data_IF_736855683494
#
_entry.id   IF_736855683494
#
_cell.length_a   1.000
_cell.length_b   1.000
_cell.length_c   1.000
_cell.angle_alpha   90.00
_cell.angle_beta   90.00
_cell.angle_gamma   90.00
#
_symmetry.space_group_name_H-M   'P 1'
#
loop_
_entity.id
_entity.type
_entity.pdbx_description
1 polymer ?
#
# COMPACT_ATOMS: atom_id res chain seq x y z
N UNK A 1 -38.83 -31.49 -69.03
CA UNK A 1 -40.06 -30.10 -69.44
C UNK A 1 -41.16 -30.13 -67.77
N UNK A 2 -40.88 -29.10 -67.53
CA UNK A 2 -41.71 -28.95 -66.52
C UNK A 2 -41.35 -27.19 -65.54
N UNK A 3 -41.52 -26.47 -65.68
CA UNK A 3 -41.43 -24.98 -64.91
C UNK A 3 -41.85 -25.30 -63.56
N UNK A 4 -41.85 -24.31 -62.38
CA UNK A 4 -42.13 -23.41 -61.66
C UNK A 4 -41.33 -22.83 -61.08
N UNK A 5 -41.21 -21.43 -60.94
CA UNK A 5 -40.17 -20.09 -60.18
C UNK A 5 -41.40 -20.19 -58.73
N UNK A 6 -40.48 -20.52 -57.88
CA UNK A 6 -41.52 -20.02 -56.47
C UNK A 6 -40.44 -18.71 -55.88
N UNK A 7 -41.28 -17.96 -55.69
CA UNK A 7 -40.59 -16.36 -55.35
C UNK A 7 -40.25 -16.23 -54.07
N UNK A 8 -39.02 -15.58 -54.27
CA UNK A 8 -38.17 -14.62 -52.98
C UNK A 8 -38.97 -13.33 -52.49
N UNK A 9 -39.49 -13.74 -51.26
CA UNK A 9 -39.87 -12.48 -49.69
C UNK A 9 -39.13 -12.17 -49.77
N UNK A 10 -38.50 -11.18 -50.28
CA UNK A 10 -37.62 -10.17 -49.98
C UNK A 10 -38.50 -8.88 -48.51
N UNK A 11 -38.02 -9.93 -47.59
CA UNK A 11 -38.49 -8.52 -45.76
C UNK A 11 -37.39 -7.65 -46.50
N UNK A 12 -37.67 -6.44 -46.17
CA UNK A 12 -37.55 -4.83 -46.19
C UNK A 12 -37.62 -4.53 -44.87
N UNK A 13 -36.14 -4.84 -44.09
CA UNK A 13 -36.08 -4.25 -42.91
C UNK A 13 -35.51 -2.91 -42.75
N UNK A 14 -36.74 -2.03 -42.27
CA UNK A 14 -36.43 -1.00 -42.45
C UNK A 14 -35.42 -0.73 -41.19
N UNK A 15 -34.69 0.10 -41.34
CA UNK A 15 -33.29 0.18 -40.50
C UNK A 15 -34.03 1.69 -39.69
N UNK A 16 -34.53 1.26 -38.73
CA UNK A 16 -34.58 2.56 -37.73
C UNK A 16 -33.51 3.41 -37.27
N UNK A 17 -33.31 4.33 -37.42
CA UNK A 17 -32.49 5.20 -37.20
C UNK A 17 -32.73 5.77 -36.09
N UNK A 18 -31.61 4.89 -34.87
CA UNK A 18 -31.79 5.36 -33.53
C UNK A 18 -30.70 6.68 -33.37
N UNK A 19 -31.18 7.72 -33.16
CA UNK A 19 -30.11 9.11 -32.29
C UNK A 19 -29.02 8.75 -31.39
N UNK A 20 -28.07 8.96 -31.60
CA UNK A 20 -26.93 8.37 -30.96
C UNK A 20 -26.84 10.03 -29.99
N UNK A 21 -26.91 9.88 -28.54
CA UNK A 21 -26.75 10.50 -27.34
C UNK A 21 -25.48 10.76 -27.32
N UNK A 22 -24.62 11.87 -27.68
CA UNK A 22 -23.51 12.30 -27.75
C UNK A 22 -23.09 12.64 -26.11
N UNK A 23 -23.14 12.02 -25.12
CA UNK A 23 -23.02 11.94 -24.04
C UNK A 23 -21.83 13.26 -23.92
N UNK A 24 -21.99 14.75 -23.63
CA UNK A 24 -21.09 15.91 -23.62
C UNK A 24 -20.47 15.72 -22.32
N UNK A 25 -18.91 15.42 -22.81
CA UNK A 25 -18.24 15.46 -21.86
C UNK A 25 -18.12 16.46 -20.85
N UNK A 26 -18.99 16.53 -20.00
CA UNK A 26 -18.57 18.33 -18.55
C UNK A 26 -17.29 18.56 -18.34
N UNK A 27 -16.68 19.44 -18.49
CA UNK A 27 -15.41 19.93 -18.31
C UNK A 27 -14.49 19.44 -16.77
N UNK A 28 -14.09 18.13 -16.40
CA UNK A 28 -13.56 17.90 -14.95
C UNK A 28 -12.55 19.07 -14.94
N UNK A 29 -13.55 20.16 -13.93
CA UNK A 29 -12.57 20.76 -13.33
C UNK A 29 -11.17 20.36 -12.87
N UNK A 30 -9.92 20.67 -12.70
CA UNK A 30 -9.15 20.25 -12.40
C UNK A 30 -8.87 19.86 -10.80
N UNK A 31 -8.48 18.82 -9.70
CA UNK A 31 -8.67 18.87 -8.50
C UNK A 31 -8.06 20.17 -8.18
N UNK A 32 -7.94 21.08 -6.31
CA UNK A 32 -7.60 22.22 -6.52
C UNK A 32 -6.24 22.20 -5.99
N UNK A 33 -5.17 22.66 -5.70
CA UNK A 33 -4.30 22.80 -5.85
C UNK A 33 -3.83 21.56 -3.91
N UNK A 34 -3.19 20.64 -4.08
CA UNK A 34 -3.01 20.30 -2.65
C UNK A 34 -2.30 21.63 -1.91
N UNK A 35 -2.65 21.49 -0.28
CA UNK A 35 -2.14 22.44 0.29
C UNK A 35 -0.85 21.93 0.80
N UNK A 36 0.63 23.02 0.59
CA UNK A 36 1.65 22.70 0.88
C UNK A 36 1.88 21.63 1.94
N UNK A 37 2.41 20.31 1.87
CA UNK A 37 2.99 19.64 3.25
C UNK A 37 4.35 20.23 3.72
N UNK A 38 4.63 20.64 4.66
CA UNK A 38 5.75 20.90 5.14
C UNK A 38 7.38 20.01 4.61
N UNK A 39 7.97 20.41 3.93
CA UNK A 39 8.87 20.05 3.71
C UNK A 39 9.19 18.91 4.43
N UNK A 40 9.60 18.63 5.85
CA UNK A 40 9.53 17.92 6.85
C UNK A 40 9.19 16.75 6.51
N UNK A 41 7.56 16.70 5.85
CA UNK A 41 6.70 15.17 6.17
C UNK A 41 6.61 14.83 5.38
N UNK A 42 6.46 13.59 5.25
CA UNK A 42 6.36 12.51 4.22
C UNK A 42 5.18 12.85 3.08
N UNK A 43 5.71 13.03 1.89
CA UNK A 43 4.56 13.49 0.64
C UNK A 43 4.18 12.00 0.10
N UNK A 44 2.88 12.56 -0.49
CA UNK A 44 2.20 11.37 -1.27
C UNK A 44 3.07 10.55 -2.44
N UNK A 45 3.58 11.39 -3.09
CA UNK A 45 4.69 10.82 -4.53
C UNK A 45 5.66 10.17 -3.62
N UNK A 46 6.17 10.35 -2.15
CA UNK A 46 7.34 9.86 -1.98
C UNK A 46 7.09 8.46 -1.23
N UNK A 47 5.69 8.31 -0.84
CA UNK A 47 5.13 7.37 -0.12
C UNK A 47 5.06 6.16 -1.46
N UNK A 48 4.26 6.50 -2.02
CA UNK A 48 3.91 5.38 -3.82
C UNK A 48 5.61 5.06 -4.04
N UNK A 49 6.26 5.87 -4.03
CA UNK A 49 7.36 5.12 -4.47
C UNK A 49 8.31 4.59 -3.65
N UNK A 50 8.02 4.54 -2.27
CA UNK A 50 8.77 3.67 -0.79
C UNK A 50 8.15 2.35 -1.23
N UNK A 51 6.79 2.77 -1.26
CA UNK A 51 6.02 1.22 -1.63
C UNK A 51 6.00 0.47 -2.53
N UNK A 52 6.00 1.35 -3.98
CA UNK A 52 6.50 0.53 -4.71
C UNK A 52 7.83 -0.29 -5.04
N UNK A 53 8.97 0.34 -4.59
CA UNK A 53 10.24 0.31 -4.12
C UNK A 53 10.02 -0.99 -3.43
N UNK A 54 9.49 -0.86 -1.97
CA UNK A 54 9.36 -2.20 -1.29
C UNK A 54 8.80 -3.73 -1.89
N UNK A 55 7.72 -3.48 -2.75
CA UNK A 55 7.47 -4.62 -3.24
C UNK A 55 8.18 -4.97 -4.16
N UNK A 56 8.80 -4.07 -5.25
CA UNK A 56 9.63 -4.07 -5.78
C UNK A 56 11.04 -5.74 -4.79
N UNK A 57 11.49 -4.84 -4.13
CA UNK A 57 12.42 -5.44 -3.21
C UNK A 57 12.30 -6.84 -2.55
N UNK A 58 10.78 -7.01 -2.29
CA UNK A 58 10.20 -8.68 -1.66
C UNK A 58 10.07 -9.33 -2.94
N UNK A 59 9.59 -8.97 -4.25
CA UNK A 59 9.47 -9.55 -5.40
C UNK A 59 10.69 -10.09 -5.35
N UNK A 60 12.13 -9.63 -5.42
CA UNK A 60 13.07 -9.93 -5.63
C UNK A 60 13.86 -11.26 -4.84
N UNK A 61 12.65 -11.21 -3.69
CA UNK A 61 13.46 -12.44 -2.63
C UNK A 61 12.50 -13.51 -2.67
N UNK A 62 11.85 -13.18 -4.12
CA UNK A 62 10.15 -14.37 -3.88
C UNK A 62 9.56 -14.17 -2.73
N UNK A 63 9.41 -12.93 -2.26
CA UNK A 63 8.40 -13.21 -1.14
C UNK A 63 6.72 -12.02 -2.15
N UNK A 64 5.67 -12.14 -1.47
CA UNK A 64 4.80 -11.53 -1.72
C UNK A 64 4.27 -10.63 -0.55
N UNK A 65 4.02 -9.40 -0.74
CA UNK A 65 3.95 -8.65 0.64
C UNK A 65 2.33 -7.59 0.58
N UNK A 66 2.45 -7.07 1.36
CA UNK A 66 1.66 -5.53 1.75
C UNK A 66 2.28 -4.58 1.98
N UNK A 67 2.58 -3.53 1.91
CA UNK A 67 3.17 -2.39 2.34
C UNK A 67 2.07 -1.32 2.53
N UNK A 68 2.43 -0.88 4.14
CA UNK A 68 1.60 0.52 4.20
C UNK A 68 2.51 1.66 5.17
N UNK A 69 2.07 2.34 4.19
CA UNK A 69 3.02 3.95 4.71
C UNK A 69 1.91 4.90 5.75
N UNK A 70 2.05 5.36 6.99
CA UNK A 70 1.37 6.29 7.36
C UNK A 70 2.06 7.08 7.74
N UNK A 71 1.83 8.95 7.62
CA UNK A 71 2.22 10.02 8.25
C UNK A 71 2.48 9.97 9.78
N UNK A 72 2.95 11.30 10.23
CA UNK A 72 3.67 11.23 11.86
C UNK A 72 2.00 11.30 12.69
N UNK A 73 1.03 11.45 11.93
CA UNK A 73 -0.12 11.37 12.87
C UNK A 73 -0.79 10.08 12.76
N UNK A 74 -0.39 9.34 12.24
CA UNK A 74 -1.14 8.35 11.59
C UNK A 74 -1.80 7.52 10.63
N UNK A 75 -2.18 8.73 9.84
CA UNK A 75 -3.17 8.76 8.70
C UNK A 75 -2.32 8.11 7.69
N UNK A 76 -3.15 7.14 7.00
CA UNK A 76 -2.48 6.17 5.94
C UNK A 76 -2.12 7.32 4.78
N UNK A 77 -1.24 7.17 4.51
CA UNK A 77 -1.00 7.48 2.47
C UNK A 77 -0.47 6.71 1.63
N UNK A 78 -0.27 5.48 2.16
CA UNK A 78 -0.22 4.59 0.82
C UNK A 78 -0.51 3.02 1.46
N UNK A 79 -1.65 2.39 1.07
CA UNK A 79 -1.78 0.87 1.01
C UNK A 79 -1.49 0.05 -0.11
N UNK A 80 -0.50 -1.23 -0.49
CA UNK A 80 -0.24 -1.84 -1.68
C UNK A 80 -0.44 -2.97 -1.18
N UNK A 81 -0.70 -3.89 -2.23
CA UNK A 81 -0.77 -5.80 -1.77
C UNK A 81 -0.32 -5.86 -3.15
N UNK A 82 0.77 -7.08 -3.23
CA UNK A 82 0.96 -7.66 -3.94
C UNK A 82 0.37 -8.78 -4.79
N UNK A 83 -0.04 -9.13 -5.76
CA UNK A 83 -0.42 -10.25 -6.07
C UNK A 83 -0.17 -11.19 -5.69
N UNK A 84 -1.20 -12.31 -5.25
CA UNK A 84 -0.58 -13.79 -4.86
C UNK A 84 -0.46 -13.58 -3.95
N UNK A 85 -0.88 -12.51 -2.94
CA UNK A 85 -0.52 -12.58 -1.48
C UNK A 85 -1.35 -13.41 -0.53
N UNK A 86 -0.37 -13.77 0.70
CA UNK A 86 -0.96 -14.56 1.52
C UNK A 86 -2.04 -13.49 2.41
N UNK A 87 -3.38 -13.83 2.70
CA UNK A 87 -4.30 -12.43 3.61
C UNK A 87 -3.86 -12.26 5.22
N UNK A 88 -2.72 -12.99 5.57
CA UNK A 88 -1.63 -12.49 6.65
C UNK A 88 -1.11 -11.19 6.56
N UNK A 89 -0.77 -10.87 5.43
CA UNK A 89 -0.21 -9.73 4.99
C UNK A 89 -0.59 -8.42 5.35
N UNK A 90 -2.25 -9.01 4.33
CA UNK A 90 -3.03 -7.11 4.97
C UNK A 90 -3.34 -6.84 6.10
N UNK A 91 -3.16 -8.07 7.09
CA UNK A 91 -3.69 -8.10 8.15
C UNK A 91 -2.44 -7.24 9.28
N UNK A 92 -1.02 -7.83 8.80
CA UNK A 92 0.08 -7.66 9.81
C UNK A 92 0.32 -6.44 9.25
N UNK A 93 0.49 -5.83 8.34
CA UNK A 93 0.95 -4.50 8.13
C UNK A 93 0.19 -3.19 8.80
N UNK A 94 -0.81 -3.02 9.07
CA UNK A 94 -1.56 -2.19 9.85
C UNK A 94 -1.28 -2.47 11.06
N UNK A 95 -1.04 -3.63 11.78
CA UNK A 95 -0.66 -3.76 13.59
C UNK A 95 0.73 -2.91 13.33
N UNK A 96 1.54 -4.09 12.39
CA UNK A 96 2.69 -3.48 12.56
C UNK A 96 2.92 -1.92 12.77
N UNK A 97 2.62 -1.34 12.01
CA UNK A 97 2.01 -0.04 11.82
C UNK A 97 2.07 1.07 12.82
N UNK A 98 1.00 0.40 13.65
CA UNK A 98 0.13 0.64 15.14
C UNK A 98 1.22 0.59 15.95
N UNK A 99 2.07 -0.43 16.35
CA UNK A 99 2.91 -0.82 16.92
C UNK A 99 4.07 0.43 17.02
N UNK A 100 4.82 0.74 15.56
CA UNK A 100 6.16 1.46 15.61
C UNK A 100 5.28 3.08 15.77
N UNK A 101 3.71 3.18 15.35
CA UNK A 101 3.13 4.91 16.07
C UNK A 101 2.77 4.61 17.42
N UNK A 102 2.96 3.45 18.28
CA UNK A 102 2.38 3.92 19.86
C UNK A 102 4.11 3.82 20.35
N UNK A 103 5.46 2.66 19.66
CA UNK A 103 6.35 3.31 20.48
C UNK A 103 7.37 3.66 20.07
N UNK A 104 7.42 4.10 18.61
CA UNK A 104 8.45 4.62 18.20
C UNK A 104 9.68 4.04 18.06
N UNK A 105 9.64 2.83 18.06
CA UNK A 105 11.01 1.89 17.81
C UNK A 105 10.44 1.08 16.79
N UNK A 106 11.47 0.20 15.68
CA UNK A 106 11.07 -0.57 14.94
C UNK A 106 10.45 -2.32 15.38
N UNK A 107 9.16 -2.51 14.72
CA UNK A 107 9.51 -3.93 14.97
C UNK A 107 10.32 -5.08 15.85
N UNK A 108 11.21 -4.96 14.88
CA UNK A 108 12.58 -5.83 15.28
C UNK A 108 13.00 -5.56 16.84
N UNK A 109 13.24 -4.21 17.23
CA UNK A 109 13.19 -4.06 18.65
C UNK A 109 12.43 -4.18 19.19
N UNK A 110 11.54 -3.90 19.29
CA UNK A 110 10.27 -4.06 20.20
C UNK A 110 9.67 -6.01 20.34
N UNK A 111 10.40 -6.44 19.76
CA UNK A 111 10.09 -7.76 19.09
C UNK A 111 11.46 -8.30 20.02
N UNK A 112 12.10 -8.12 20.08
CA UNK A 112 13.75 -8.10 21.24
C UNK A 112 13.70 -7.61 22.49
N UNK A 113 12.42 -7.03 22.64
CA UNK A 113 12.79 -6.60 24.18
C UNK A 113 11.35 -7.24 24.93
N UNK A 114 10.67 -8.07 23.97
CA UNK A 114 9.72 -9.31 24.69
C UNK A 114 10.21 -10.33 24.85
N UNK A 115 11.43 -10.52 24.66
CA UNK A 115 11.84 -12.02 24.75
C UNK A 115 12.97 -11.55 26.48
N UNK A 116 13.39 -10.35 26.51
CA UNK A 116 14.11 -9.72 27.67
C UNK A 116 13.62 -8.88 28.52
N UNK A 117 12.18 -8.60 28.47
CA UNK A 117 11.60 -7.99 29.35
C UNK A 117 9.83 -8.55 29.65
N UNK A 118 10.13 -8.62 31.24
CA UNK A 118 9.05 -9.69 31.32
C UNK A 118 7.56 -8.68 31.41
N UNK A 119 7.58 -7.47 31.57
CA UNK A 119 7.12 -6.78 32.11
C UNK A 119 6.28 -6.12 31.20
N UNK A 120 7.27 -6.30 29.87
CA UNK A 120 6.67 -5.42 28.59
C UNK A 120 5.98 -6.53 27.47
N UNK A 121 6.44 -7.79 27.61
CA UNK A 121 6.38 -9.37 27.15
C UNK A 121 4.30 -9.29 27.92
N UNK A 122 4.67 -9.36 28.90
CA UNK A 122 3.13 -9.46 29.84
C UNK A 122 1.93 -8.11 29.62
N UNK A 123 2.58 -7.08 29.13
CA UNK A 123 1.32 -5.69 29.04
C UNK A 123 1.30 -5.87 28.02
N UNK A 124 2.22 -4.81 27.16
CA UNK A 124 1.96 -4.41 25.56
C UNK A 124 2.04 -5.74 24.71
N UNK A 125 3.22 -6.90 24.97
CA UNK A 125 3.60 -7.94 24.39
C UNK A 125 2.05 -8.49 24.14
N UNK A 126 0.98 -8.44 25.00
CA UNK A 126 -0.41 -9.24 25.04
C UNK A 126 -1.20 -8.28 24.53
N UNK A 127 -1.44 -7.40 24.25
CA UNK A 127 -2.62 -6.25 23.16
C UNK A 127 -2.16 -6.73 22.04
N UNK A 128 -3.78 -6.84 21.73
CA UNK A 128 -3.86 -7.67 20.48
C UNK A 128 -3.46 -6.15 19.24
N UNK A 129 -3.82 -5.09 19.30
CA UNK A 129 -3.55 -4.04 18.37
C UNK A 129 -2.07 -4.05 18.02
N UNK A 130 -1.19 -4.44 18.75
CA UNK A 130 0.13 -4.56 18.50
C UNK A 130 1.26 -6.33 17.75
N UNK A 131 1.87 -5.24 17.28
CA UNK A 131 2.21 -6.72 16.23
C UNK A 131 3.77 -6.46 16.05
N UNK A 132 4.43 -7.32 17.33
CA UNK A 132 6.24 -7.06 16.94
C UNK A 132 7.00 -8.30 16.18
N UNK A 133 6.52 -8.36 15.23
CA UNK A 133 7.54 -9.57 14.07
C UNK A 133 8.00 -8.17 13.60
N UNK A 134 9.35 -8.37 12.92
CA UNK A 134 9.92 -7.19 11.73
C UNK A 134 9.54 -6.76 10.98
N UNK A 135 9.53 -6.07 10.33
CA UNK A 135 9.37 -5.63 9.23
C UNK A 135 8.41 -3.92 8.97
N UNK A 136 8.45 -2.97 10.27
CA UNK A 136 7.97 -1.72 10.08
C UNK A 136 8.95 -1.05 10.92
N UNK A 137 9.21 0.07 10.33
CA UNK A 137 10.43 0.92 10.25
C UNK A 137 9.67 2.33 10.59
N UNK A 138 10.10 2.97 11.90
CA UNK A 138 9.92 4.99 12.13
C UNK A 138 10.68 5.16 10.95
N UNK A 139 10.39 6.01 10.23
CA UNK A 139 10.95 7.02 9.36
C UNK A 139 11.34 8.17 9.80
N UNK A 140 12.06 9.08 9.79
CA UNK A 140 12.85 10.11 10.21
C UNK A 140 13.34 11.12 9.14
N UNK A 141 13.21 12.45 9.46
CA UNK A 141 13.51 13.74 8.25
C UNK A 141 14.66 14.50 8.83
N UNK A 142 15.64 14.86 8.93
CA UNK A 142 16.37 15.85 10.04
C UNK A 142 16.18 15.82 11.64
N UNK A 143 16.04 14.47 11.77
CA UNK A 143 15.58 14.15 13.40
C UNK A 143 13.94 13.91 13.94
N UNK A 144 13.09 14.81 12.56
CA UNK A 144 11.33 14.65 13.09
C UNK A 144 10.98 13.11 12.61
N UNK A 145 9.97 12.78 13.65
CA UNK A 145 9.48 12.04 12.90
C UNK A 145 8.39 11.95 11.90
N UNK A 146 8.49 11.19 10.71
CA UNK A 146 7.74 11.48 9.42
C UNK A 146 6.55 10.85 8.97
N UNK A 147 6.67 9.62 9.62
CA UNK A 147 5.45 8.43 9.43
C UNK A 147 6.34 6.90 9.47
N UNK A 148 5.53 6.32 9.36
CA UNK A 148 5.86 4.60 9.48
C UNK A 148 5.79 3.81 8.48
N UNK A 149 6.71 2.74 7.63
CA UNK A 149 6.61 2.23 6.51
C UNK A 149 6.70 1.16 7.36
N UNK A 150 5.26 0.05 7.17
CA UNK A 150 5.11 -1.39 7.49
C UNK A 150 5.00 -2.10 6.26
N UNK A 151 5.54 -3.25 6.29
CA UNK A 151 5.53 -4.92 5.31
C UNK A 151 4.97 -5.70 6.31
N UNK A 152 4.52 -6.71 5.47
CA UNK A 152 3.55 -7.99 5.77
C UNK A 152 3.41 -8.92 4.71
N UNK A 153 3.57 -10.21 5.14
CA UNK A 153 3.44 -11.03 4.58
C UNK A 153 4.47 -11.90 3.60
N UNK A 154 5.96 -11.40 3.34
CA UNK A 154 7.17 -11.75 2.88
C UNK A 154 7.67 -12.83 4.26
N UNK A 155 7.09 -13.48 5.55
CA UNK A 155 7.61 -13.80 6.71
C UNK A 155 8.52 -13.07 7.35
N UNK A 156 9.83 -13.49 7.27
CA UNK A 156 10.97 -13.02 8.20
C UNK A 156 11.97 -11.91 6.96
N UNK A 157 11.45 -11.42 6.05
CA UNK A 157 11.71 -10.61 4.77
C UNK A 157 11.65 -9.50 5.00
N UNK A 158 10.11 -9.57 5.52
CA UNK A 158 9.44 -7.86 5.26
C UNK A 158 10.65 -7.09 5.33
N UNK A 159 11.17 -7.22 6.81
CA UNK A 159 11.93 -5.73 7.08
C UNK A 159 13.40 -5.44 6.19
N UNK A 160 13.76 -6.68 5.45
CA UNK A 160 14.86 -6.59 4.38
C UNK A 160 14.41 -5.95 3.31
N UNK A 161 13.16 -6.51 2.67
CA UNK A 161 12.76 -5.41 1.79
C UNK A 161 12.47 -3.55 2.12
N UNK A 162 11.71 -3.73 3.19
CA UNK A 162 11.74 -2.01 3.34
C UNK A 162 13.26 -0.91 3.63
N UNK A 163 13.89 -1.77 3.98
CA UNK A 163 15.44 -1.80 4.36
C UNK A 163 16.31 -0.85 3.06
N UNK A 164 15.88 -1.79 2.32
CA UNK A 164 16.68 -2.21 0.89
C UNK A 164 15.67 -0.99 -0.32
N UNK A 165 14.61 -0.89 0.18
CA UNK A 165 13.74 0.35 -0.57
C UNK A 165 14.46 2.26 0.33
N UNK A 166 14.40 1.92 1.41
CA UNK A 166 14.83 3.13 2.30
C UNK A 166 16.08 3.80 1.82
N UNK A 167 17.07 2.37 1.91
CA UNK A 167 18.27 2.92 1.06
C UNK A 167 18.69 3.76 -0.06
N UNK A 168 17.23 4.13 -0.86
CA UNK A 168 16.81 4.64 -1.92
C UNK A 168 16.50 5.86 -1.58
N UNK A 169 16.24 6.43 -0.37
CA UNK A 169 15.68 7.67 0.02
C UNK A 169 16.85 8.16 1.02
N UNK A 170 17.53 9.37 0.47
CA UNK A 170 18.84 9.77 1.28
C UNK A 170 18.66 10.49 2.01
N UNK A 171 17.18 11.13 1.94
CA UNK A 171 16.85 11.92 3.03
C UNK A 171 16.04 11.33 4.30
N UNK A 172 16.07 10.02 4.09
CA UNK A 172 15.03 9.30 5.39
C UNK A 172 15.84 8.83 6.31
N UNK A 173 16.13 8.52 7.36
CA UNK A 173 16.92 7.60 8.64
C UNK A 173 15.53 7.01 9.18
N UNK A 174 15.92 5.81 9.60
CA UNK A 174 15.66 4.64 9.93
C UNK A 174 15.87 4.71 11.43
N UNK A 175 15.16 5.01 12.54
CA UNK A 175 16.03 4.74 14.00
C UNK A 175 15.31 3.32 14.50
N UNK A 176 16.52 2.88 15.34
CA UNK A 176 16.29 1.32 15.98
C UNK A 176 15.18 0.71 16.39
#
# INVERSE_FOLDING_TARGET
>A
MHHKISMALGAVIALAMVPSAQAQTAPQSAPPPAKPVSAAMITLAQAVRIAQNTLTACAAKQETAAVSITDADGNLRVALSADGLNPVGLRTAPLKSTTVMQFRQSTRVLGERLEKDAAFRDGPGKDPRYFFHPGALPLYRGGQFIGVLAVGGGHDKDEACALEALAKEPDLKVAP
#
